data_IF_541751747702
#
_entry.id   IF_541751747702
#
_cell.length_a   1.000
_cell.length_b   1.000
_cell.length_c   1.000
_cell.angle_alpha   90.00
_cell.angle_beta   90.00
_cell.angle_gamma   90.00
#
_symmetry.space_group_name_H-M   'P 1'
#
loop_
_entity.id
_entity.type
_entity.pdbx_description
1 polymer ?
#
# COMPACT_ATOMS: atom_id res chain seq x y z
N UNK A 1 -17.19 -5.53 -0.04
CA UNK A 1 -18.15 -6.36 -0.91
C UNK A 1 -18.72 -5.17 -1.65
N UNK A 2 -18.93 -5.75 -3.22
CA UNK A 2 -19.97 -4.61 -3.99
C UNK A 2 -21.19 -4.63 -4.30
N UNK A 3 -21.80 -3.94 -3.63
CA UNK A 3 -23.44 -4.72 -3.77
C UNK A 3 -24.08 -4.32 -4.69
N UNK A 4 -23.74 -3.98 -6.18
CA UNK A 4 -24.53 -3.75 -7.28
C UNK A 4 -25.38 -2.59 -7.23
N UNK A 5 -25.88 -1.81 -6.47
CA UNK A 5 -26.78 -1.58 -5.60
C UNK A 5 -26.34 0.46 -6.39
N UNK A 6 -27.37 0.97 -6.92
CA UNK A 6 -27.54 2.76 -7.78
C UNK A 6 -27.59 3.21 -6.52
N UNK A 7 -27.69 3.28 -5.15
CA UNK A 7 -28.29 4.55 -3.58
C UNK A 7 -27.38 3.74 -2.85
N UNK A 8 -27.12 4.87 -1.72
CA UNK A 8 -26.74 4.35 -0.24
C UNK A 8 -28.17 3.38 0.18
N UNK A 9 -29.66 3.71 0.86
CA UNK A 9 -30.20 3.25 1.43
C UNK A 9 -30.36 1.82 1.01
N UNK A 10 -30.66 1.37 -0.44
CA UNK A 10 -30.83 0.33 -1.32
C UNK A 10 -29.60 -0.69 -0.67
N UNK A 11 -28.14 -0.13 -0.71
CA UNK A 11 -26.92 -0.99 -0.11
C UNK A 11 -26.56 -1.36 1.18
N UNK A 12 -27.44 -0.11 1.97
CA UNK A 12 -27.53 -0.62 3.57
C UNK A 12 -28.98 -1.37 3.39
N UNK A 13 -30.18 -1.32 3.21
CA UNK A 13 -30.98 -2.55 3.34
C UNK A 13 -30.15 -3.72 2.97
N UNK A 14 -29.75 -3.89 2.20
CA UNK A 14 -29.26 -5.28 0.79
C UNK A 14 -27.94 -5.92 2.45
N UNK A 15 -27.24 -4.79 2.83
CA UNK A 15 -25.72 -5.65 3.42
C UNK A 15 -26.56 -5.73 5.07
N UNK A 16 -27.69 -5.15 5.54
CA UNK A 16 -28.34 -5.47 6.53
C UNK A 16 -29.22 -6.72 6.72
N UNK A 17 -29.74 -6.81 5.61
CA UNK A 17 -30.56 -8.04 5.38
C UNK A 17 -29.77 -9.50 5.14
N UNK A 18 -28.34 -8.84 4.55
CA UNK A 18 -27.44 -10.11 4.44
C UNK A 18 -26.54 -10.24 5.35
N UNK A 19 -26.43 -9.48 6.79
CA UNK A 19 -25.57 -9.57 8.40
C UNK A 19 -27.02 -10.37 9.04
N UNK A 20 -28.21 -10.07 8.96
CA UNK A 20 -29.41 -10.99 9.41
C UNK A 20 -29.42 -12.38 8.97
N UNK A 21 -29.26 -12.70 7.89
CA UNK A 21 -28.86 -14.29 7.25
C UNK A 21 -27.79 -14.63 8.15
N UNK A 22 -26.73 -14.32 8.76
CA UNK A 22 -25.74 -15.07 8.68
C UNK A 22 -25.21 -15.09 10.02
N UNK A 23 -26.49 -13.96 10.82
CA UNK A 23 -26.44 -13.97 12.46
C UNK A 23 -27.22 -15.23 12.44
N UNK A 24 -28.60 -15.76 11.25
CA UNK A 24 -29.20 -17.04 11.52
C UNK A 24 -28.40 -18.32 11.25
N UNK A 25 -27.37 -18.36 10.65
CA UNK A 25 -26.63 -19.28 10.91
C UNK A 25 -25.56 -19.98 11.96
N UNK A 26 -25.81 -21.19 12.18
CA UNK A 26 -25.08 -21.31 13.40
C UNK A 26 -23.25 -21.14 13.49
N UNK A 27 -22.92 -21.38 12.38
CA UNK A 27 -21.27 -21.18 12.28
C UNK A 27 -20.98 -19.50 12.72
N UNK A 28 -22.00 -18.52 12.17
CA UNK A 28 -21.41 -17.28 12.41
C UNK A 28 -21.95 -16.36 14.06
N UNK A 29 -22.78 -17.58 14.62
CA UNK A 29 -23.11 -17.13 16.07
C UNK A 29 -22.45 -15.90 16.76
N UNK A 30 -20.71 -16.41 16.89
CA UNK A 30 -19.83 -15.51 17.37
C UNK A 30 -19.18 -14.44 16.72
N UNK A 31 -19.74 -13.66 15.68
CA UNK A 31 -19.33 -12.91 14.99
C UNK A 31 -20.46 -11.96 15.23
N UNK A 32 -19.70 -10.73 15.13
CA UNK A 32 -20.43 -9.05 15.57
C UNK A 32 -19.62 -9.05 14.17
N UNK A 33 -21.00 -8.72 13.22
CA UNK A 33 -20.26 -8.15 11.99
C UNK A 33 -20.82 -6.68 11.67
N UNK A 34 -20.49 -5.48 11.94
CA UNK A 34 -21.29 -4.19 11.30
C UNK A 34 -20.37 -3.32 10.32
N UNK A 35 -21.31 -3.34 9.34
CA UNK A 35 -20.63 -2.54 7.99
C UNK A 35 -20.63 -0.86 8.47
N UNK A 36 -19.45 -0.28 8.53
CA UNK A 36 -18.77 0.61 9.07
C UNK A 36 -18.95 2.29 8.09
N UNK A 37 -18.39 1.78 6.96
CA UNK A 37 -18.17 2.74 5.86
C UNK A 37 -18.67 2.33 4.26
N UNK A 38 -19.28 2.79 3.82
CA UNK A 38 -19.96 2.48 2.18
C UNK A 38 -19.20 3.33 1.39
N UNK A 39 -18.78 3.21 0.40
CA UNK A 39 -18.04 3.60 -0.55
C UNK A 39 -18.54 3.96 -2.05
N UNK A 40 -18.52 4.82 -2.73
CA UNK A 40 -18.80 5.02 -4.27
C UNK A 40 -18.20 4.23 -4.80
N UNK A 41 -17.07 4.90 -4.97
CA UNK A 41 -15.52 4.45 -5.61
C UNK A 41 -14.50 4.04 -4.53
N UNK A 42 -13.22 3.07 -4.96
CA UNK A 42 -12.88 3.03 -3.66
C UNK A 42 -11.85 2.11 -4.52
N UNK A 43 -10.32 2.67 -4.98
CA UNK A 43 -8.91 1.99 -4.89
C UNK A 43 -8.45 1.32 -3.53
N UNK A 44 -8.24 0.25 -3.43
CA UNK A 44 -7.79 -0.85 -2.24
C UNK A 44 -6.87 -1.27 -2.65
N UNK A 45 -5.77 -1.38 -1.96
CA UNK A 45 -4.52 -1.78 -2.48
C UNK A 45 -4.56 -2.80 -0.51
N UNK A 46 -4.49 -1.90 0.19
CA UNK A 46 -3.90 -2.25 1.67
C UNK A 46 -5.03 -1.48 2.77
N UNK A 47 -4.88 -1.62 3.90
CA UNK A 47 -5.17 -0.99 5.38
C UNK A 47 -4.21 0.45 4.79
N UNK A 48 -3.23 0.69 4.24
CA UNK A 48 -2.30 1.74 4.12
C UNK A 48 -2.26 2.51 3.08
N UNK A 49 -2.84 2.05 2.11
CA UNK A 49 -2.79 2.24 1.01
C UNK A 49 -4.11 2.46 -0.32
N UNK A 50 -5.44 3.57 -0.53
CA UNK A 50 -6.11 3.25 -0.31
C UNK A 50 -6.69 4.53 -0.68
N UNK A 51 -7.76 4.84 -1.30
CA UNK A 51 -8.59 6.21 -1.87
C UNK A 51 -10.07 5.66 -2.18
N UNK A 52 -10.70 6.54 -1.56
CA UNK A 52 -11.94 6.33 -2.03
C UNK A 52 -12.73 7.51 -1.85
N UNK A 53 -14.30 7.58 -2.49
CA UNK A 53 -15.39 8.77 -2.10
C UNK A 53 -16.40 8.17 -0.93
N UNK A 54 -15.97 8.43 0.25
CA UNK A 54 -16.85 8.00 1.12
C UNK A 54 -18.23 8.72 1.08
N UNK A 55 -19.52 7.55 1.19
CA UNK A 55 -20.98 8.12 0.92
C UNK A 55 -21.11 8.64 2.81
N UNK A 56 -21.67 9.57 2.08
CA UNK A 56 -22.57 10.24 3.46
C UNK A 56 -24.10 10.14 3.71
N UNK A 57 -24.18 10.51 4.68
CA UNK A 57 -25.78 10.48 4.86
C UNK A 57 -27.34 11.12 3.65
N UNK A 58 -26.01 12.21 3.38
CA UNK A 58 -26.84 13.06 2.22
C UNK A 58 -25.20 13.20 1.21
N UNK A 59 -25.96 13.50 -0.06
CA UNK A 59 -24.93 14.07 -1.14
C UNK A 59 -23.84 14.93 -0.60
N UNK A 60 -24.16 15.77 -0.05
CA UNK A 60 -23.34 16.98 0.32
C UNK A 60 -22.12 16.18 1.25
N UNK A 61 -22.42 15.45 1.71
CA UNK A 61 -21.43 14.93 2.91
C UNK A 61 -20.51 14.06 2.28
N UNK A 62 -20.43 13.53 0.98
CA UNK A 62 -19.29 12.40 -0.08
C UNK A 62 -18.03 13.69 0.44
N UNK A 63 -17.35 12.62 0.90
CA UNK A 63 -16.09 12.87 1.12
C UNK A 63 -14.66 12.08 0.47
N UNK A 64 -14.04 12.50 0.02
CA UNK A 64 -12.87 11.81 -0.62
C UNK A 64 -11.72 11.41 0.24
N UNK A 65 -11.55 10.23 0.87
CA UNK A 65 -10.46 9.83 2.07
C UNK A 65 -9.40 9.44 0.99
N UNK A 66 -8.56 10.05 1.40
CA UNK A 66 -6.85 9.67 1.01
C UNK A 66 -6.08 9.03 2.07
N UNK A 67 -5.52 7.90 1.88
CA UNK A 67 -4.64 6.95 2.86
C UNK A 67 -3.78 6.28 2.00
N UNK A 68 -2.38 7.21 1.58
CA UNK A 68 -1.36 6.52 0.97
C UNK A 68 0.06 6.73 1.70
N UNK A 69 0.24 5.54 2.26
CA UNK A 69 1.13 5.32 3.29
C UNK A 69 2.29 5.30 2.04
N UNK A 70 2.56 4.70 1.12
CA UNK A 70 3.79 4.44 0.32
C UNK A 70 4.16 6.62 -0.36
N UNK A 71 3.13 7.24 0.04
CA UNK A 71 3.97 8.95 -0.11
C UNK A 71 4.30 8.92 0.40
N UNK A 72 4.76 8.42 1.37
CA UNK A 72 5.78 8.75 2.96
C UNK A 72 7.23 8.66 2.29
N UNK A 73 7.35 8.16 1.33
CA UNK A 73 8.61 6.96 0.76
C UNK A 73 8.95 7.69 -0.91
N UNK A 74 8.11 9.06 -0.74
CA UNK A 74 8.75 9.85 -1.65
C UNK A 74 9.25 10.78 -1.38
N UNK A 75 10.69 10.89 -1.96
CA UNK A 75 10.84 12.24 -1.49
C UNK A 75 10.67 13.09 -2.58
N UNK A 76 10.77 14.44 -1.55
CA UNK A 76 10.26 15.64 -2.09
C UNK A 76 8.53 15.96 -2.55
N UNK A 77 8.33 17.39 -1.65
CA UNK A 77 7.18 17.55 -1.83
C UNK A 77 6.31 17.75 -2.99
N UNK A 78 6.61 17.85 -4.10
CA UNK A 78 6.19 18.41 -5.30
C UNK A 78 6.21 16.59 -6.14
N UNK A 79 6.42 16.02 -5.78
CA UNK A 79 6.20 14.49 -6.31
C UNK A 79 5.56 13.69 -5.27
N UNK A 80 5.59 13.83 -3.82
CA UNK A 80 4.39 13.18 -3.04
C UNK A 80 3.06 14.11 -3.44
N UNK A 81 3.25 15.28 -4.05
CA UNK A 81 1.35 16.08 -4.43
C UNK A 81 1.63 15.22 -5.67
N UNK A 82 2.42 15.40 -6.72
CA UNK A 82 1.92 14.75 -8.07
C UNK A 82 1.26 13.47 -7.87
N UNK A 83 1.74 12.39 -6.87
CA UNK A 83 1.67 11.38 -7.10
C UNK A 83 -0.46 11.20 -6.36
N UNK A 84 -0.33 11.47 -5.17
CA UNK A 84 -1.62 12.32 -4.49
C UNK A 84 -2.56 12.71 -5.36
N UNK A 85 -2.15 13.85 -6.24
CA UNK A 85 -3.30 14.47 -7.39
C UNK A 85 -3.38 13.82 -8.38
N UNK A 86 -2.90 12.37 -8.92
CA UNK A 86 -2.66 12.33 -10.21
C UNK A 86 -4.36 11.07 -9.59
N UNK A 87 -3.78 10.02 -8.70
CA UNK A 87 -4.77 8.99 -8.16
C UNK A 87 -5.97 9.73 -7.50
N UNK A 88 -6.18 10.90 -7.26
CA UNK A 88 -7.59 11.52 -6.67
C UNK A 88 -8.03 12.24 -8.11
N UNK A 89 -7.13 12.64 -9.00
CA UNK A 89 -7.99 12.76 -10.18
C UNK A 89 -8.61 11.77 -10.90
N UNK A 90 -7.61 10.51 -10.95
CA UNK A 90 -8.00 9.67 -11.62
C UNK A 90 -9.53 9.01 -11.21
N UNK A 91 -9.94 9.34 -9.87
CA UNK A 91 -10.73 8.78 -9.27
C UNK A 91 -12.00 9.34 -9.35
N UNK A 92 -11.74 10.87 -9.03
CA UNK A 92 -12.80 12.33 -9.21
C UNK A 92 -13.36 11.97 -10.25
N UNK A 93 -12.50 11.80 -11.58
CA UNK A 93 -12.97 11.87 -12.60
C UNK A 93 -13.76 10.88 -13.00
N UNK A 94 -13.25 9.45 -12.74
CA UNK A 94 -14.45 8.21 -13.03
C UNK A 94 -15.50 8.10 -12.16
N UNK A 95 -15.34 8.92 -10.76
CA UNK A 95 -16.86 8.29 -10.14
C UNK A 95 -17.63 9.73 -10.88
N UNK A 96 -17.45 10.80 -11.19
CA UNK A 96 -18.11 12.03 -11.87
C UNK A 96 -18.81 11.20 -13.04
N UNK A 97 -18.09 10.37 -13.77
CA UNK A 97 -18.33 9.89 -14.98
C UNK A 97 -19.58 8.41 -14.81
N UNK A 98 -19.37 7.83 -14.08
CA UNK A 98 -20.08 6.54 -13.67
C UNK A 98 -21.36 7.40 -13.07
N UNK A 99 -21.62 8.55 -12.06
CA UNK A 99 -22.78 9.04 -11.90
C UNK A 99 -23.46 9.29 -13.16
N UNK A 100 -22.91 10.08 -13.73
CA UNK A 100 -23.39 11.10 -14.99
C UNK A 100 -23.43 10.01 -16.63
N UNK A 101 -23.53 8.80 -16.35
CA UNK A 101 -23.76 7.95 -17.16
C UNK A 101 -24.10 6.39 -17.18
N UNK A 102 -25.26 5.60 -17.19
CA UNK A 102 -25.70 4.36 -17.10
C UNK A 102 -25.33 3.66 -17.85
N UNK A 103 -24.38 3.70 -18.97
CA UNK A 103 -23.85 2.80 -20.10
C UNK A 103 -22.37 2.09 -19.61
N UNK A 104 -22.60 1.01 -19.35
CA UNK A 104 -21.14 0.05 -18.83
C UNK A 104 -20.24 0.57 -19.84
N UNK A 105 -20.18 0.23 -21.01
CA UNK A 105 -19.49 0.46 -22.23
C UNK A 105 -19.06 1.58 -22.27
N UNK A 106 -19.79 2.54 -22.36
CA UNK A 106 -19.36 3.83 -21.98
C UNK A 106 -18.84 4.31 -20.86
N UNK A 107 -18.78 3.93 -19.84
CA UNK A 107 -18.12 3.87 -18.74
C UNK A 107 -16.51 3.37 -18.62
N UNK A 108 -16.24 2.10 -19.33
CA UNK A 108 -15.30 1.65 -20.15
C UNK A 108 -14.46 2.17 -20.74
N UNK A 109 -15.04 3.08 -21.78
CA UNK A 109 -14.18 3.65 -23.04
C UNK A 109 -13.89 5.00 -22.42
N UNK A 110 -14.30 5.63 -21.27
CA UNK A 110 -14.38 6.78 -20.66
C UNK A 110 -13.05 6.29 -20.10
N UNK A 111 -12.54 5.09 -19.24
CA UNK A 111 -11.47 4.93 -18.39
C UNK A 111 -10.43 4.70 -18.99
N UNK A 112 -10.43 3.99 -20.08
CA UNK A 112 -9.48 3.68 -21.28
C UNK A 112 -8.95 5.34 -22.03
N UNK A 113 -9.75 5.97 -22.29
CA UNK A 113 -9.54 7.60 -22.89
C UNK A 113 -8.63 8.09 -22.01
N UNK A 114 -9.22 8.41 -20.89
CA UNK A 114 -8.59 8.86 -19.39
C UNK A 114 -7.41 8.33 -19.18
N UNK A 115 -6.65 6.94 -19.02
CA UNK A 115 -5.60 6.79 -19.14
C UNK A 115 -5.03 7.00 -20.27
N UNK A 116 -5.23 6.70 -21.49
CA UNK A 116 -4.54 6.88 -22.68
C UNK A 116 -4.11 8.19 -23.11
N UNK A 117 -4.98 9.45 -22.59
CA UNK A 117 -4.70 10.65 -22.94
C UNK A 117 -4.06 11.47 -21.70
N UNK A 118 -5.17 12.04 -20.43
CA UNK A 118 -4.56 12.53 -19.43
C UNK A 118 -3.83 12.29 -18.57
N UNK A 119 -4.11 10.98 -18.21
CA UNK A 119 -2.65 10.16 -17.21
C UNK A 119 -1.53 10.06 -17.51
N UNK A 120 -1.82 9.58 -19.12
CA UNK A 120 -0.19 9.47 -19.96
C UNK A 120 0.28 10.69 -20.56
N UNK A 121 -0.46 11.86 -20.36
CA UNK A 121 0.53 13.66 -20.73
C UNK A 121 0.77 13.74 -19.92
N UNK A 122 -0.27 13.92 -18.50
CA UNK A 122 0.58 14.34 -17.28
C UNK A 122 1.87 13.53 -16.91
N UNK A 123 2.01 12.15 -16.69
CA UNK A 123 3.10 11.31 -16.62
C UNK A 123 4.35 11.42 -17.33
N UNK A 124 3.76 12.07 -18.76
CA UNK A 124 4.79 12.27 -19.72
C UNK A 124 5.37 13.62 -19.88
N UNK A 125 4.59 14.47 -19.16
CA UNK A 125 4.84 15.91 -19.22
C UNK A 125 5.89 16.13 -18.10
N UNK A 126 5.51 15.35 -16.74
CA UNK A 126 6.51 15.62 -15.60
C UNK A 126 7.90 14.90 -15.77
N UNK A 127 7.91 13.60 -16.34
CA UNK A 127 9.01 12.89 -16.67
C UNK A 127 10.33 14.07 -17.38
N UNK A 128 9.85 14.98 -18.65
CA UNK A 128 9.79 15.81 -19.45
C UNK A 128 10.82 16.90 -19.05
N UNK A 129 9.76 17.41 -17.85
CA UNK A 129 10.28 18.43 -17.50
C UNK A 129 11.01 18.28 -15.90
N UNK A 130 11.70 17.24 -15.65
CA UNK A 130 12.25 16.30 -14.52
C UNK A 130 13.91 16.10 -15.31
N UNK A 131 13.62 15.73 -16.83
CA UNK A 131 14.57 15.05 -17.42
C UNK A 131 16.01 16.42 -18.20
N UNK A 132 15.08 18.09 -18.10
CA UNK A 132 16.08 18.90 -18.54
C UNK A 132 16.43 18.90 -17.39
N UNK A 133 16.30 18.89 -15.98
CA UNK A 133 17.13 19.24 -14.98
C UNK A 133 18.61 18.20 -14.91
N UNK A 134 19.60 18.45 -14.65
CA UNK A 134 20.76 17.93 -14.79
C UNK A 134 21.31 16.58 -13.29
N UNK A 135 20.73 16.95 -12.54
CA UNK A 135 20.49 16.55 -11.61
C UNK A 135 20.25 15.00 -10.97
N UNK A 136 19.21 14.44 -11.70
CA UNK A 136 18.90 13.14 -11.65
C UNK A 136 19.55 12.20 -11.42
N UNK A 137 20.50 12.13 -12.63
CA UNK A 137 22.21 11.13 -12.50
C UNK A 137 22.52 10.76 -11.69
N UNK A 138 22.58 11.95 -10.81
CA UNK A 138 23.87 12.35 -9.84
C UNK A 138 22.63 12.24 -7.67
N UNK A 139 22.12 12.21 -8.39
CA UNK A 139 21.00 11.96 -7.01
C UNK A 139 19.99 10.99 -7.22
N UNK A 140 20.29 9.56 -6.50
CA UNK A 140 19.50 8.40 -6.45
C UNK A 140 18.76 7.98 -5.36
N UNK A 141 18.58 8.63 -4.44
CA UNK A 141 17.24 8.62 -4.00
C UNK A 141 15.78 9.49 -4.54
N UNK A 142 16.48 10.65 -5.39
CA UNK A 142 15.74 11.19 -6.09
C UNK A 142 14.71 10.59 -7.16
N UNK A 143 15.94 9.57 -7.94
CA UNK A 143 15.46 8.39 -8.84
C UNK A 143 14.73 7.71 -8.91
N UNK A 144 14.80 7.05 -7.43
CA UNK A 144 14.30 5.92 -6.51
C UNK A 144 12.70 6.05 -6.37
N UNK A 145 12.48 7.60 -5.66
CA UNK A 145 11.38 8.36 -5.75
C UNK A 145 10.54 8.05 -6.50
N UNK A 146 11.36 8.90 -7.78
CA UNK A 146 10.55 8.99 -9.20
C UNK A 146 9.84 7.15 -9.67
N UNK A 147 10.96 6.61 -9.47
CA UNK A 147 10.39 5.13 -9.69
C UNK A 147 9.42 4.92 -8.58
N UNK A 148 9.14 5.07 -7.75
CA UNK A 148 8.39 4.69 -6.61
C UNK A 148 7.07 5.08 -6.89
N UNK A 149 6.75 6.59 -7.30
CA UNK A 149 5.47 7.33 -7.95
C UNK A 149 5.45 6.48 -8.80
N UNK A 150 6.10 5.82 -10.31
CA UNK A 150 5.34 5.79 -11.68
C UNK A 150 4.80 4.13 -11.46
N UNK A 151 5.34 3.18 -10.01
CA UNK A 151 5.20 1.78 -10.08
C UNK A 151 3.82 2.36 -9.76
N UNK A 152 3.35 3.15 -8.44
CA UNK A 152 2.54 3.16 -7.50
C UNK A 152 1.20 3.96 -8.27
N UNK A 153 1.56 4.67 -9.31
CA UNK A 153 0.23 5.33 -10.46
C UNK A 153 -0.06 4.05 -10.61
N UNK A 154 0.50 3.29 -11.49
CA UNK A 154 0.28 2.21 -12.49
C UNK A 154 -0.31 1.37 -12.12
N UNK A 155 0.23 0.81 -10.72
CA UNK A 155 -0.59 -0.13 -9.56
C UNK A 155 -1.69 0.03 -9.39
N UNK A 156 -1.91 1.13 -9.19
CA UNK A 156 -3.44 1.58 -8.32
C UNK A 156 -3.97 1.72 -9.60
N UNK A 157 -3.67 2.58 -10.54
CA UNK A 157 -5.17 2.91 -11.50
C UNK A 157 -4.83 1.29 -12.52
N UNK A 158 -3.85 0.15 -12.29
CA UNK A 158 -3.70 -0.65 -12.90
C UNK A 158 -4.89 -2.07 -12.15
N UNK A 159 -5.38 -1.78 -10.60
CA UNK A 159 -6.26 -2.64 -9.92
C UNK A 159 -7.86 -2.76 -10.76
N UNK A 160 -7.75 -2.06 -11.59
CA UNK A 160 -8.80 -1.87 -13.07
C UNK A 160 -8.48 -2.65 -14.00
N UNK A 161 -9.14 -4.09 -14.14
CA UNK A 161 -8.82 -4.36 -15.14
C UNK A 161 -8.89 -4.04 -16.72
N UNK A 162 -9.67 -3.35 -17.06
CA UNK A 162 -10.28 -2.79 -18.12
C UNK A 162 -8.79 -1.50 -18.57
N UNK A 163 -7.95 -0.97 -18.14
CA UNK A 163 -7.07 -0.35 -18.11
C UNK A 163 -5.97 -0.90 -18.09
N UNK A 164 -5.99 -1.90 -17.48
CA UNK A 164 -4.21 -2.96 -16.88
C UNK A 164 -3.26 -2.94 -17.82
N UNK A 165 -4.35 -3.13 -19.20
CA UNK A 165 -2.90 -3.04 -20.43
C UNK A 165 -2.03 -2.19 -20.84
N UNK A 166 -3.09 -0.97 -20.80
CA UNK A 166 -2.83 0.76 -21.16
C UNK A 166 -1.83 1.29 -20.51
N UNK A 167 -2.17 0.96 -18.93
CA UNK A 167 -1.16 1.30 -17.92
C UNK A 167 0.20 0.84 -17.92
N UNK A 168 -0.07 -0.80 -18.51
CA UNK A 168 1.44 -1.61 -18.25
C UNK A 168 2.16 -1.08 -19.36
N UNK A 169 1.42 -0.71 -20.33
CA UNK A 169 2.19 0.08 -21.61
C UNK A 169 3.16 1.62 -21.28
N UNK A 170 2.38 2.36 -20.84
CA UNK A 170 2.63 3.38 -19.76
C UNK A 170 3.81 3.09 -19.29
N UNK A 171 3.23 2.41 -18.36
CA UNK A 171 4.77 1.88 -17.34
C UNK A 171 5.83 1.45 -17.72
N UNK A 172 5.90 0.73 -18.70
CA UNK A 172 6.95 0.21 -19.40
C UNK A 172 7.81 1.52 -20.29
N UNK A 173 7.28 2.06 -20.79
CA UNK A 173 7.58 3.15 -21.33
C UNK A 173 8.23 4.58 -20.38
N UNK A 174 7.87 4.62 -19.16
CA UNK A 174 8.04 5.63 -18.02
C UNK A 174 9.38 5.11 -17.54
N UNK A 175 9.39 3.86 -17.29
CA UNK A 175 10.76 3.32 -16.74
C UNK A 175 11.59 2.98 -17.81
N UNK A 176 11.21 2.80 -18.70
CA UNK A 176 12.84 2.74 -19.66
C UNK A 176 13.53 4.23 -19.80
N UNK A 177 12.63 5.49 -20.00
CA UNK A 177 13.09 6.82 -19.99
C UNK A 177 13.81 6.97 -18.65
N UNK A 178 13.58 6.08 -17.21
CA UNK A 178 14.61 5.87 -16.90
C UNK A 178 15.46 5.27 -16.19
N UNK A 179 15.92 4.25 -17.56
CA UNK A 179 16.68 3.14 -17.12
C UNK A 179 16.50 2.03 -16.73
N UNK A 180 15.45 2.15 -16.57
CA UNK A 180 15.11 0.76 -15.36
C UNK A 180 14.24 -0.27 -16.23
N UNK A 181 14.49 -1.90 -16.22
CA UNK A 181 14.13 -2.89 -16.64
C UNK A 181 12.79 -3.07 -16.27
N UNK A 182 11.61 -3.13 -16.42
CA UNK A 182 9.91 -3.26 -16.04
C UNK A 182 10.26 -4.84 -15.31
N UNK A 183 11.05 -5.55 -16.20
CA UNK A 183 11.00 -7.23 -15.82
C UNK A 183 11.70 -7.64 -14.26
N UNK A 184 12.81 -6.05 -14.10
CA UNK A 184 13.41 -6.83 -12.89
C UNK A 184 12.62 -6.42 -11.64
N UNK A 185 12.87 -6.75 -10.27
CA UNK A 185 12.71 -6.62 -9.14
C UNK A 185 12.58 -5.21 -8.91
N UNK A 186 13.11 -4.67 -9.07
CA UNK A 186 13.37 -3.46 -9.11
C UNK A 186 12.15 -2.34 -10.25
N UNK A 187 11.48 -2.94 -11.36
CA UNK A 187 10.16 -2.53 -11.96
C UNK A 187 9.13 -2.65 -11.48
N UNK A 188 9.22 -4.02 -11.02
CA UNK A 188 7.41 -4.45 -10.31
C UNK A 188 7.42 -3.88 -8.93
N UNK A 189 5.79 -3.28 -9.06
CA UNK A 189 5.17 -2.46 -7.64
C UNK A 189 5.66 -3.79 -6.50
N UNK A 190 5.92 -3.68 -5.42
CA UNK A 190 6.22 -4.01 -4.20
C UNK A 190 5.34 -3.16 -3.02
N UNK A 191 4.21 -4.03 -2.74
CA UNK A 191 3.56 -3.83 -1.50
C UNK A 191 4.26 -3.19 -0.55
N UNK A 192 4.54 -1.91 -0.32
CA UNK A 192 5.77 -1.53 0.88
C UNK A 192 5.21 -2.42 2.40
N UNK A 193 4.92 -3.80 2.37
CA UNK A 193 4.87 -4.20 3.30
C UNK A 193 5.25 -4.09 4.55
N UNK A 194 5.59 -2.51 4.80
CA UNK A 194 5.89 -2.14 6.04
C UNK A 194 4.33 -1.60 6.90
N UNK A 195 3.94 -2.20 6.84
CA UNK A 195 3.09 -2.20 8.15
C UNK A 195 3.57 -2.73 9.41
N UNK A 196 4.01 -1.51 10.47
CA UNK A 196 4.55 -1.74 10.99
C UNK A 196 3.31 -1.41 11.86
N UNK A 197 2.24 -2.50 11.91
CA UNK A 197 1.22 -2.35 12.65
C UNK A 197 1.18 -3.28 14.35
N UNK A 198 1.22 -2.58 15.24
CA UNK A 198 1.57 -3.20 16.29
C UNK A 198 -0.08 -3.72 16.59
N UNK A 199 -0.25 -5.23 16.21
CA UNK A 199 -1.40 -5.78 16.67
C UNK A 199 -2.30 -6.35 18.03
N UNK A 200 -2.91 -6.03 18.04
CA UNK A 200 -3.31 -6.45 19.93
C UNK A 200 -3.24 -5.34 20.69
N UNK A 201 -2.80 -4.30 20.72
CA UNK A 201 -2.53 -3.06 21.59
C UNK A 201 -3.60 -3.08 22.74
N UNK A 202 -3.44 -3.45 24.05
CA UNK A 202 -4.71 -3.12 24.49
C UNK A 202 -4.76 -1.74 25.37
N UNK A 203 -5.60 -0.87 25.61
CA UNK A 203 -5.58 0.45 26.05
C UNK A 203 -5.57 0.34 27.91
N UNK A 204 -4.47 1.04 27.89
CA UNK A 204 -4.86 0.85 30.01
C UNK A 204 -6.00 1.56 30.44
N UNK A 205 -6.29 2.58 29.95
CA UNK A 205 -7.68 3.28 30.38
C UNK A 205 -8.95 2.63 29.97
N UNK A 206 -9.42 1.94 28.81
CA UNK A 206 -10.63 1.69 28.35
C UNK A 206 -10.65 -0.08 28.13
N UNK A 207 -9.36 -0.72 28.06
CA UNK A 207 -9.15 -1.89 28.15
C UNK A 207 -9.47 -2.74 26.59
N UNK A 208 -9.89 -1.91 25.64
CA UNK A 208 -10.10 -2.03 24.24
C UNK A 208 -8.45 -2.25 23.74
N UNK A 209 -8.67 -3.78 22.74
CA UNK A 209 -7.89 -3.89 21.96
C UNK A 209 -7.98 -3.05 21.04
N UNK A 210 -6.67 -2.61 20.02
CA UNK A 210 -6.80 -1.86 18.62
C UNK A 210 -5.52 -2.44 18.03
N UNK A 211 -4.94 -2.15 16.94
CA UNK A 211 -4.57 -2.26 15.99
C UNK A 211 -3.66 -0.96 16.00
N UNK A 212 -2.78 -0.70 16.01
CA UNK A 212 -2.16 0.85 15.63
C UNK A 212 -1.10 1.02 14.45
N UNK A 213 -1.52 1.50 13.27
CA UNK A 213 -0.43 1.60 12.42
C UNK A 213 0.57 2.74 12.64
N UNK A 214 1.68 2.32 13.09
CA UNK A 214 2.66 3.34 13.54
C UNK A 214 3.25 3.87 12.41
N UNK A 215 3.27 3.98 10.93
CA UNK A 215 3.58 4.57 10.26
C UNK A 215 3.24 5.87 9.81
N UNK A 216 2.04 6.08 9.86
CA UNK A 216 1.09 6.58 9.70
C UNK A 216 0.69 7.60 11.34
N UNK A 217 0.66 7.33 12.11
CA UNK A 217 0.08 8.05 13.51
C UNK A 217 0.94 8.62 13.50
N UNK A 218 1.02 10.72 13.91
CA UNK A 218 1.45 11.54 14.04
C UNK A 218 1.56 11.36 15.75
N UNK A 219 0.32 10.69 16.18
CA UNK A 219 -0.42 10.66 17.34
C UNK A 219 -0.39 8.87 17.85
N UNK A 220 0.18 8.61 19.00
CA UNK A 220 -0.40 7.21 18.92
C UNK A 220 -1.57 7.01 20.15
N UNK A 221 -2.87 7.27 19.62
CA UNK A 221 -3.97 7.30 20.18
C UNK A 221 -4.78 5.88 20.20
N UNK A 222 -5.00 5.22 21.77
CA UNK A 222 -6.08 4.53 21.59
C UNK A 222 -7.55 4.85 20.94
N UNK A 223 -7.98 4.59 19.78
CA UNK A 223 -9.22 5.11 18.89
C UNK A 223 -10.27 4.91 19.45
N UNK A 224 -10.37 4.21 20.54
CA UNK A 224 -12.04 4.04 21.32
C UNK A 224 -11.93 5.51 22.51
N UNK A 225 -10.89 6.30 23.34
CA UNK A 225 -10.65 6.90 24.18
C UNK A 225 -10.18 7.92 23.97
N UNK A 226 -9.15 7.90 22.55
CA UNK A 226 -8.18 9.00 22.30
C UNK A 226 -6.86 9.18 23.74
N UNK A 227 -6.78 8.52 24.60
CA UNK A 227 -5.60 8.04 24.96
C UNK A 227 -4.58 7.90 24.35
N UNK A 228 -3.18 8.62 24.75
CA UNK A 228 -1.60 8.40 23.88
C UNK A 228 -1.70 7.06 24.76
N UNK A 229 -1.07 6.53 23.97
CA UNK A 229 -0.26 4.59 23.80
C UNK A 229 1.14 5.25 24.59
N UNK A 230 2.16 4.74 25.48
CA UNK A 230 3.16 5.14 26.41
C UNK A 230 4.09 4.81 25.21
N UNK A 231 5.34 5.67 25.07
CA UNK A 231 6.17 5.40 23.47
C UNK A 231 7.08 4.40 24.35
N UNK A 232 7.60 4.24 25.20
CA UNK A 232 8.54 3.35 26.08
C UNK A 232 7.79 2.11 25.77
N UNK A 233 6.53 1.51 25.91
CA UNK A 233 5.54 0.32 25.16
C UNK A 233 5.64 0.28 24.10
N UNK A 234 5.62 0.90 23.09
CA UNK A 234 5.62 1.02 21.72
C UNK A 234 6.83 0.88 21.46
N UNK A 235 7.62 1.15 21.75
CA UNK A 235 9.51 1.12 21.59
C UNK A 235 9.59 0.07 21.79
N UNK A 236 9.20 -0.88 23.30
CA UNK A 236 9.56 -1.95 23.29
C UNK A 236 9.09 -3.04 22.46
N UNK A 237 7.79 -3.18 22.18
CA UNK A 237 6.94 -3.61 20.75
C UNK A 237 7.87 -3.65 19.64
N UNK A 238 8.20 -2.59 19.71
CA UNK A 238 8.95 -1.82 17.88
C UNK A 238 10.06 -3.03 17.76
N UNK A 239 11.24 -3.22 19.20
CA UNK A 239 12.19 -3.70 19.32
C UNK A 239 12.00 -5.18 19.10
N UNK A 240 10.91 -5.49 19.76
CA UNK A 240 10.25 -7.30 19.76
C UNK A 240 10.59 -7.45 18.20
N UNK A 241 9.60 -6.37 17.02
CA UNK A 241 9.00 -6.84 16.12
C UNK A 241 10.43 -6.51 15.15
N UNK A 242 11.56 -5.74 15.22
CA UNK A 242 12.44 -5.84 14.17
C UNK A 242 13.80 -7.35 15.06
N UNK A 243 13.82 -7.61 16.04
CA UNK A 243 14.05 -8.74 16.71
C UNK A 243 13.33 -10.41 15.67
N UNK A 244 12.12 -10.23 15.45
CA UNK A 244 11.22 -11.24 14.89
C UNK A 244 11.55 -11.38 13.42
N UNK A 245 11.79 -9.99 12.80
CA UNK A 245 12.28 -10.18 12.00
C UNK A 245 13.40 -10.54 11.09
N UNK A 246 14.89 -10.08 11.85
CA UNK A 246 15.91 -10.74 12.46
C UNK A 246 16.31 -12.33 12.10
N UNK A 247 15.35 -12.83 13.08
CA UNK A 247 15.35 -14.39 13.65
C UNK A 247 14.56 -14.80 12.29
N UNK A 248 13.85 -14.32 12.00
CA UNK A 248 12.84 -15.00 10.61
C UNK A 248 13.58 -15.26 9.39
N UNK A 249 14.73 -14.01 9.07
CA UNK A 249 16.13 -13.96 7.63
C UNK A 249 16.79 -14.65 8.33
N UNK A 250 16.95 -15.53 9.76
CA UNK A 250 18.12 -15.73 9.80
C UNK A 250 17.94 -17.40 9.99
N UNK A 251 16.37 -17.97 10.10
CA UNK A 251 15.93 -19.40 10.49
C UNK A 251 15.23 -19.54 8.73
N UNK A 252 14.93 -18.33 7.72
CA UNK A 252 14.48 -18.79 6.45
C UNK A 252 14.85 -19.95 5.85
N UNK A 253 13.82 -20.24 5.46
CA UNK A 253 14.27 -21.51 3.73
C UNK A 253 14.99 -21.11 3.07
N UNK A 254 15.57 -21.06 2.18
CA UNK A 254 15.97 -20.96 0.77
C UNK A 254 15.04 -21.71 0.01
N UNK A 255 15.01 -20.88 -1.04
CA UNK A 255 14.23 -21.63 -2.59
C UNK A 255 15.22 -21.47 -3.84
N UNK A 256 14.88 -22.91 -4.78
CA UNK A 256 15.92 -22.80 -6.17
C UNK A 256 15.49 -22.30 -7.20
N UNK A 257 16.52 -21.18 -7.67
CA UNK A 257 16.54 -20.33 -8.94
C UNK A 257 15.52 -20.60 -9.75
N UNK A 258 15.59 -22.02 -10.30
CA UNK A 258 15.52 -22.99 -11.19
C UNK A 258 14.01 -23.41 -11.24
N UNK A 259 14.06 -24.41 -10.39
CA UNK A 259 12.44 -24.92 -10.02
C UNK A 259 11.75 -24.80 -9.23
N UNK A 260 11.70 -23.45 -8.32
CA UNK A 260 11.03 -23.04 -7.15
C UNK A 260 10.73 -23.93 -5.84
N UNK A 261 11.73 -25.20 -5.84
CA UNK A 261 11.61 -26.01 -5.04
C UNK A 261 12.53 -25.36 -3.70
N UNK A 262 11.67 -25.50 -2.25
CA UNK A 262 12.27 -25.58 -0.90
C UNK A 262 13.58 -26.44 -0.70
N UNK A 263 14.41 -25.73 -0.20
CA UNK A 263 15.98 -26.88 0.37
C UNK A 263 15.55 -27.32 0.91
N UNK A 264 15.77 -28.65 0.81
CA UNK A 264 15.21 -30.08 1.83
C UNK A 264 16.69 -30.14 2.94
N UNK A 265 17.77 -30.20 2.08
CA UNK A 265 19.22 -30.49 2.78
C UNK A 265 20.41 -29.38 2.88
N UNK A 266 20.43 -29.18 4.26
CA UNK A 266 21.82 -28.23 4.86
C UNK A 266 23.20 -28.25 4.32
N UNK A 267 23.55 -29.30 3.63
CA UNK A 267 24.79 -29.79 3.40
C UNK A 267 25.01 -29.46 1.90
N UNK A 268 23.83 -29.51 0.88
CA UNK A 268 23.64 -29.87 -0.53
C UNK A 268 24.45 -28.49 -1.02
N UNK A 269 25.29 -27.83 -1.85
CA UNK A 269 25.18 -26.56 -2.47
C UNK A 269 24.65 -26.27 -3.35
N UNK A 270 23.92 -27.48 -3.94
CA UNK A 270 22.92 -27.28 -4.98
C UNK A 270 21.98 -27.81 -5.22
N UNK A 271 20.85 -27.61 -5.76
CA UNK A 271 19.24 -28.44 -5.67
C UNK A 271 19.64 -29.41 -6.83
N UNK A 272 18.60 -30.56 -6.50
CA UNK A 272 18.86 -31.92 -7.54
C UNK A 272 18.70 -31.17 -8.90
N UNK A 273 18.37 -30.40 -9.25
CA UNK A 273 17.76 -29.88 -10.36
C UNK A 273 19.06 -28.80 -10.75
N UNK A 274 19.98 -28.88 -10.04
CA UNK A 274 21.68 -28.42 -10.13
C UNK A 274 21.34 -26.75 -10.38
N UNK A 275 20.22 -26.45 -9.98
CA UNK A 275 19.93 -25.01 -10.05
C UNK A 275 20.67 -24.24 -8.77
N UNK A 276 21.04 -22.98 -8.54
CA UNK A 276 21.28 -22.36 -7.50
C UNK A 276 20.66 -21.67 -6.00
N UNK A 277 20.47 -21.91 -4.77
CA UNK A 277 19.69 -21.73 -3.73
C UNK A 277 19.95 -20.26 -3.50
N UNK A 278 18.91 -19.65 -3.30
CA UNK A 278 18.33 -17.94 -2.25
C UNK A 278 17.53 -17.77 -1.39
N UNK A 279 17.81 -16.69 -1.12
CA UNK A 279 16.95 -16.47 0.01
C UNK A 279 15.55 -16.26 -0.15
N UNK A 280 14.31 -16.35 0.56
CA UNK A 280 12.64 -16.29 0.48
C UNK A 280 12.71 -14.76 0.43
N UNK A 281 13.15 -14.98 1.84
CA UNK A 281 13.28 -13.37 2.34
C UNK A 281 14.58 -12.54 1.72
N UNK A 282 14.45 -11.56 0.87
CA UNK A 282 15.61 -10.91 -0.16
C UNK A 282 16.49 -10.54 1.52
N UNK A 283 17.85 -10.16 0.96
CA UNK A 283 18.17 -8.89 1.88
C UNK A 283 18.04 -7.75 1.60
N UNK A 284 17.36 -7.24 0.81
CA UNK A 284 16.65 -6.02 0.21
C UNK A 284 15.17 -5.78 1.02
N UNK A 285 14.74 -6.99 0.98
CA UNK A 285 13.65 -6.72 1.76
C UNK A 285 14.04 -6.49 3.20
N UNK A 286 14.59 -7.48 4.20
CA UNK A 286 15.11 -7.31 5.77
C UNK A 286 15.63 -5.53 5.56
N UNK A 287 16.46 -4.97 4.66
CA UNK A 287 17.18 -4.44 4.58
C UNK A 287 16.22 -2.68 5.06
N UNK A 288 15.04 -2.53 3.84
CA UNK A 288 13.71 -1.95 3.57
C UNK A 288 13.03 -2.04 5.12
N UNK A 289 12.92 -2.70 6.09
CA UNK A 289 12.45 -2.97 6.85
C UNK A 289 12.90 -2.12 7.44
N UNK A 290 14.32 -2.88 7.83
CA UNK A 290 15.10 -1.91 9.39
C UNK A 290 15.19 -0.42 9.12
N UNK A 291 15.08 0.12 7.45
CA UNK A 291 15.21 1.23 7.12
C UNK A 291 14.18 2.35 7.78
N UNK A 292 13.06 1.70 7.09
CA UNK A 292 11.47 2.14 7.80
C UNK A 292 11.32 2.15 8.74
N UNK A 293 11.64 1.54 9.78
CA UNK A 293 11.64 1.34 10.82
C UNK A 293 12.71 2.34 11.77
N UNK A 294 13.65 2.33 11.49
CA UNK A 294 14.64 3.36 11.98
C UNK A 294 14.21 4.62 11.93
N UNK A 295 13.88 4.96 10.54
CA UNK A 295 12.77 6.44 10.05
C UNK A 295 11.78 6.67 11.11
N UNK A 296 10.87 5.60 11.54
CA UNK A 296 10.15 6.17 12.51
C UNK A 296 10.34 6.31 14.28
N UNK A 297 11.81 5.22 14.49
CA UNK A 297 12.34 5.46 15.57
C UNK A 297 12.73 6.84 15.76
N UNK A 298 13.39 7.45 14.69
CA UNK A 298 14.10 9.16 14.59
C UNK A 298 13.04 10.09 14.81
N UNK A 299 11.85 9.71 13.79
CA UNK A 299 10.78 11.03 14.24
C UNK A 299 10.31 11.09 15.72
N UNK A 300 10.47 10.24 16.11
CA UNK A 300 9.58 9.80 17.09
C UNK A 300 10.96 9.92 18.67
N UNK A 301 12.03 10.19 18.66
CA UNK A 301 12.57 10.12 19.56
C UNK A 301 13.12 8.44 19.82
N UNK A 302 12.74 8.03 19.48
CA UNK A 302 13.12 6.49 20.06
C UNK A 302 14.25 5.78 20.07
N UNK A 303 15.30 5.91 20.61
CA UNK A 303 16.60 6.10 20.97
C UNK A 303 17.09 4.90 21.21
N UNK A 304 16.52 3.70 21.55
CA UNK A 304 17.02 2.20 21.83
C UNK A 304 16.86 1.88 20.38
N UNK A 305 15.59 1.73 19.76
CA UNK A 305 15.07 1.34 18.20
C UNK A 305 15.66 1.75 17.28
N UNK A 306 16.02 3.37 17.65
CA UNK A 306 17.28 3.81 16.31
C UNK A 306 18.67 2.71 16.42
N UNK A 307 19.17 3.11 17.63
CA UNK A 307 20.00 2.08 17.94
C UNK A 307 20.33 0.79 17.09
N UNK A 308 19.41 0.12 17.96
CA UNK A 308 18.92 -1.23 17.13
C UNK A 308 18.88 -1.77 15.62
N UNK A 309 18.27 -0.32 15.43
CA UNK A 309 18.12 -0.57 13.49
C UNK A 309 19.52 -0.10 12.85
N UNK A 310 20.34 0.77 13.43
CA UNK A 310 21.47 1.25 12.88
C UNK A 310 22.65 -0.17 13.26
N UNK A 311 22.73 -0.83 14.00
CA UNK A 311 23.58 -1.57 14.66
C UNK A 311 23.61 -3.08 13.76
N UNK A 312 21.88 -2.92 13.34
CA UNK A 312 21.61 -4.14 11.79
C UNK A 312 22.34 -4.14 10.75
N UNK A 313 22.26 -2.98 10.65
CA UNK A 313 22.17 -2.51 9.21
C UNK A 313 23.59 -2.02 8.61
N UNK A 314 24.97 -2.54 10.15
CA UNK A 314 26.02 -2.46 9.74
C UNK A 314 26.83 -3.50 10.14
#
# INVERSE_FOLDING_TARGET
MCTKRSSLEHAQSFVNSLLLSLEEHSIFASLNVKAIKFWDILLWIDTNDYIGILLGEEEEGNEVTVKLGTSNFIEGENYRNLFKQTLIGYLVLVARNVRSNNSVEEQQQYRLNLVGNEVTEQMFDFLNNLSSTSDIRENTDLRDSIILMVKGISHFIGLDCIVYESISKLRYQLLRMLNVNDASHDGTWQSLNVSCTLTQLFCSVCCQSSDLDICQSEAWICPSCGKHFDSFTIEQLLIERVNQLLIAYTIQDFKCTRCGAVRRHNLSLFCDCCGVEENIISPAELRFNLETIGKIAQQHDLIRLSELCEWILF
#
